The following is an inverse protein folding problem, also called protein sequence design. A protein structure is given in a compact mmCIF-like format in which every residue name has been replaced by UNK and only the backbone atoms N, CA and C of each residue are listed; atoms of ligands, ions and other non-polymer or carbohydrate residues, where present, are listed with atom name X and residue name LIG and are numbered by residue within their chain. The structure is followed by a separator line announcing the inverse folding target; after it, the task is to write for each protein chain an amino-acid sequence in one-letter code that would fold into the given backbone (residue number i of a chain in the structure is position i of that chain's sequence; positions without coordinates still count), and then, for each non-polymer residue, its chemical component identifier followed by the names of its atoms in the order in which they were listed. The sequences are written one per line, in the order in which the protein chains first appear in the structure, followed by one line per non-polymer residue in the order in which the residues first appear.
data_IF_728396168773
#
_entry.id   IF_728396168773
#
_cell.length_a   1.000
_cell.length_b   1.000
_cell.length_c   1.000
_cell.angle_alpha   90.00
_cell.angle_beta   90.00
_cell.angle_gamma   90.00
#
_symmetry.space_group_name_H-M   'P 1'
#
loop_
_entity.id
_entity.type
_entity.pdbx_description
1 polymer ?
#
# COMPACT_ATOMS: atom_id res chain seq x y z
N UNK A 1 16.75 19.85 -6.92
CA UNK A 1 16.92 21.03 -5.68
C UNK A 1 16.18 21.46 -5.20
N UNK A 2 15.19 22.28 -6.34
CA UNK A 2 14.71 23.09 -5.85
C UNK A 2 12.87 22.33 -4.98
N UNK A 3 12.83 20.91 -5.94
CA UNK A 3 11.59 20.43 -4.63
C UNK A 3 12.59 20.06 -3.61
N UNK A 4 13.17 19.56 -2.98
CA UNK A 4 14.09 19.93 -1.88
C UNK A 4 13.60 21.01 -0.89
N UNK A 5 14.30 22.13 -1.67
CA UNK A 5 13.95 23.27 -0.99
C UNK A 5 12.97 23.60 -0.23
N UNK A 6 11.92 23.47 -1.63
CA UNK A 6 10.15 23.60 -1.30
C UNK A 6 9.76 22.64 -0.12
N UNK A 7 10.04 21.48 0.04
CA UNK A 7 9.81 20.55 1.13
C UNK A 7 10.26 20.99 2.41
N UNK A 8 11.88 21.27 2.64
CA UNK A 8 12.52 21.63 3.63
C UNK A 8 11.94 23.21 3.87
N UNK A 9 10.92 24.15 3.79
CA UNK A 9 10.64 25.22 3.91
C UNK A 9 9.32 25.08 4.47
N UNK A 10 8.53 23.70 3.94
CA UNK A 10 7.23 23.64 4.67
C UNK A 10 7.32 22.46 5.65
N UNK A 11 8.27 22.55 6.11
CA UNK A 11 8.81 20.97 7.23
C UNK A 11 8.43 19.98 6.96
N UNK A 12 8.21 19.36 5.91
CA UNK A 12 7.86 18.11 5.46
C UNK A 12 8.64 17.07 5.53
N UNK A 13 8.05 16.27 6.80
CA UNK A 13 8.67 14.93 6.90
C UNK A 13 8.76 13.56 6.28
N UNK A 14 7.43 13.83 5.41
CA UNK A 14 7.29 12.41 5.16
C UNK A 14 6.77 12.55 3.24
N UNK A 15 7.58 12.17 2.29
CA UNK A 15 7.27 12.16 1.06
C UNK A 15 6.68 10.97 0.38
N UNK A 16 6.05 11.50 -1.17
CA UNK A 16 5.93 10.00 -1.82
C UNK A 16 6.46 9.94 -3.28
N UNK A 17 7.21 9.09 -3.46
CA UNK A 17 7.54 8.87 -4.68
C UNK A 17 6.62 7.59 -5.77
N UNK A 18 6.24 8.43 -6.66
CA UNK A 18 5.44 7.66 -7.42
C UNK A 18 5.95 7.75 -9.03
N UNK A 19 5.68 7.07 -9.57
CA UNK A 19 6.09 7.21 -11.18
C UNK A 19 4.29 6.78 -12.05
N UNK A 20 3.49 7.19 -11.11
CA UNK A 20 2.24 6.83 -12.00
C UNK A 20 2.16 8.13 -13.04
N UNK A 21 2.34 9.18 -13.16
CA UNK A 21 2.13 10.38 -14.20
C UNK A 21 3.18 10.50 -15.37
N UNK A 22 4.12 9.66 -15.27
CA UNK A 22 6.03 9.79 -15.93
C UNK A 22 6.68 8.92 -15.92
N UNK A 23 6.84 8.50 -17.41
CA UNK A 23 8.07 7.21 -17.70
C UNK A 23 8.84 7.30 -16.46
N UNK A 24 9.22 6.84 -15.52
CA UNK A 24 10.26 6.88 -14.82
C UNK A 24 11.24 5.71 -15.30
N UNK A 25 12.26 5.44 -15.88
CA UNK A 25 13.23 4.24 -15.42
C UNK A 25 12.86 3.63 -13.95
N UNK A 26 13.00 2.42 -13.55
CA UNK A 26 12.92 1.50 -12.45
C UNK A 26 14.38 2.25 -11.73
N UNK A 27 15.39 1.84 -12.22
CA UNK A 27 16.71 1.91 -11.36
C UNK A 27 16.90 3.77 -11.54
N UNK A 28 16.25 4.64 -11.78
CA UNK A 28 16.04 5.85 -11.49
C UNK A 28 15.21 6.53 -10.24
N UNK A 29 13.99 5.56 -10.17
CA UNK A 29 12.97 5.56 -9.16
C UNK A 29 13.62 5.32 -8.18
N UNK A 30 14.58 4.07 -7.69
CA UNK A 30 15.40 3.28 -7.01
C UNK A 30 16.08 4.48 -6.18
N UNK A 31 16.90 4.99 -7.30
CA UNK A 31 17.81 5.97 -6.90
C UNK A 31 17.30 6.94 -6.22
N UNK A 32 16.08 7.68 -6.58
CA UNK A 32 15.74 8.85 -6.25
C UNK A 32 15.00 8.16 -4.86
N UNK A 33 14.59 7.54 -4.52
CA UNK A 33 13.96 6.61 -3.12
C UNK A 33 15.40 6.56 -2.32
N UNK A 34 16.43 6.08 -2.08
CA UNK A 34 17.90 6.06 -2.22
C UNK A 34 18.47 7.64 -1.33
N UNK A 35 18.13 8.51 -2.56
CA UNK A 35 18.63 10.21 -1.97
C UNK A 35 17.64 10.80 -0.95
N UNK A 36 16.27 10.42 -1.47
CA UNK A 36 15.62 11.15 -0.06
C UNK A 36 15.27 10.34 0.87
N UNK A 37 15.75 9.04 1.20
CA UNK A 37 15.43 8.42 1.96
C UNK A 37 16.80 8.79 3.18
N UNK A 38 17.70 9.35 3.02
CA UNK A 38 18.59 10.20 4.30
C UNK A 38 18.26 11.29 4.39
N UNK A 39 17.16 11.70 4.29
CA UNK A 39 16.81 13.26 4.66
C UNK A 39 14.82 13.16 5.32
N UNK A 40 14.00 12.33 4.28
CA UNK A 40 12.84 12.18 4.25
C UNK A 40 12.41 10.67 4.68
N UNK A 41 11.05 10.72 5.21
CA UNK A 41 10.43 9.30 5.68
C UNK A 41 9.55 9.06 4.12
N UNK A 42 10.58 8.08 3.07
CA UNK A 42 9.94 8.16 1.57
C UNK A 42 8.89 6.83 1.65
N UNK A 43 7.87 7.32 1.28
CA UNK A 43 6.79 6.26 1.16
C UNK A 43 6.67 6.06 -0.56
N UNK A 44 6.90 4.95 -0.96
CA UNK A 44 7.21 4.40 -2.24
C UNK A 44 5.71 4.19 -2.71
N UNK A 45 5.20 4.35 -4.25
CA UNK A 45 3.95 4.32 -4.65
C UNK A 45 4.10 3.09 -6.39
N UNK A 46 3.86 1.57 -5.87
CA UNK A 46 4.38 0.90 -7.57
C UNK A 46 2.85 0.77 -8.11
N UNK A 47 3.57 1.26 -9.31
CA UNK A 47 2.50 1.79 -10.60
C UNK A 47 2.64 0.84 -11.61
N UNK A 48 2.08 1.94 -12.81
CA UNK A 48 1.85 1.00 -13.83
C UNK A 48 3.09 0.92 -15.12
N UNK A 49 4.06 0.74 -14.82
CA UNK A 49 5.23 0.81 -15.77
C UNK A 49 5.65 -0.70 -16.29
N UNK A 50 5.00 -2.10 -15.95
CA UNK A 50 5.03 -2.86 -16.51
C UNK A 50 4.90 -3.13 -17.87
N UNK A 51 5.56 -3.50 -18.85
CA UNK A 51 4.62 -3.99 -20.26
C UNK A 51 3.44 -4.94 -20.46
N UNK A 52 2.87 -4.28 -20.95
CA UNK A 52 1.55 -5.15 -21.36
C UNK A 52 1.67 -6.76 -21.30
N UNK A 53 1.03 -7.50 -20.62
CA UNK A 53 0.89 -8.69 -20.22
C UNK A 53 2.01 -9.41 -19.32
N UNK A 54 2.87 -8.16 -19.03
CA UNK A 54 3.78 -8.58 -17.96
C UNK A 54 3.47 -8.81 -16.39
N UNK A 55 2.13 -8.55 -15.92
CA UNK A 55 2.03 -8.33 -15.02
C UNK A 55 1.83 -9.69 -13.85
N UNK A 56 2.64 -10.07 -13.17
CA UNK A 56 2.68 -10.94 -12.47
C UNK A 56 2.81 -10.46 -10.49
N UNK A 57 1.84 -11.60 -9.81
CA UNK A 57 2.39 -11.05 -8.33
C UNK A 57 3.81 -11.25 -7.45
N UNK A 58 4.39 -11.96 -8.12
CA UNK A 58 5.72 -12.19 -7.68
C UNK A 58 6.86 -11.03 -8.57
N UNK A 59 6.37 -10.36 -9.28
CA UNK A 59 6.80 -8.87 -10.19
C UNK A 59 6.39 -7.63 -9.19
N UNK A 60 5.43 -7.80 -8.86
CA UNK A 60 5.24 -7.15 -8.05
C UNK A 60 5.99 -6.78 -6.45
N UNK A 61 5.77 -8.27 -6.14
CA UNK A 61 6.30 -8.13 -4.89
C UNK A 61 7.79 -8.11 -4.73
N UNK A 62 8.57 -8.22 -5.56
CA UNK A 62 9.86 -7.60 -6.17
C UNK A 62 9.93 -6.87 -5.98
N UNK A 63 8.91 -5.31 -6.80
CA UNK A 63 8.72 -4.17 -6.84
C UNK A 63 8.97 -3.28 -5.43
N UNK A 64 8.19 -4.13 -4.55
CA UNK A 64 7.80 -3.76 -3.06
C UNK A 64 9.09 -4.24 -2.70
N UNK A 65 9.60 -5.19 -2.67
CA UNK A 65 10.99 -5.29 -1.55
C UNK A 65 12.53 -4.30 -2.27
N UNK A 66 12.24 -3.99 -3.44
CA UNK A 66 13.19 -3.43 -3.80
C UNK A 66 13.08 -1.63 -3.54
N UNK A 67 12.03 -1.87 -3.49
CA UNK A 67 11.68 0.06 -2.87
C UNK A 67 11.78 0.19 -1.19
N UNK A 68 11.43 -1.02 -0.70
CA UNK A 68 11.77 -0.78 0.53
C UNK A 68 14.09 -1.32 0.44
N UNK A 69 14.28 -1.71 0.27
CA UNK A 69 15.74 -2.23 0.21
C UNK A 69 16.44 -0.49 -0.39
N UNK A 70 16.18 0.01 -1.58
CA UNK A 70 16.65 1.49 -1.60
C UNK A 70 16.10 2.49 -0.41
N UNK A 71 15.54 2.28 0.31
CA UNK A 71 15.30 3.12 1.92
C UNK A 71 13.88 3.85 1.78
N UNK A 72 12.60 2.92 1.40
CA UNK A 72 11.45 3.46 1.47
C UNK A 72 10.84 2.92 2.73
N UNK A 73 10.50 3.74 3.74
CA UNK A 73 9.71 2.90 4.86
C UNK A 73 8.40 2.51 4.75
N UNK A 74 7.77 2.70 3.67
CA UNK A 74 6.12 2.01 3.26
C UNK A 74 6.26 2.40 1.93
N UNK A 75 5.48 1.21 1.42
CA UNK A 75 5.33 1.23 0.26
C UNK A 75 3.23 0.80 -0.11
N UNK A 76 3.17 1.55 -0.66
CA UNK A 76 1.57 2.03 -1.10
C UNK A 76 1.52 1.00 -2.88
N UNK A 77 0.90 0.07 -2.64
CA UNK A 77 -0.25 -0.67 -3.47
C UNK A 77 -1.40 -0.06 -3.83
N UNK A 78 -1.35 0.58 -5.17
CA UNK A 78 -2.45 1.48 -5.42
C UNK A 78 -3.38 0.35 -7.21
N UNK A 79 -4.45 0.55 -6.59
CA UNK A 79 -5.61 -0.21 -7.80
C UNK A 79 -5.31 0.16 -8.97
N UNK A 80 -5.14 -0.13 -9.78
CA UNK A 80 -5.19 -0.25 -11.71
C UNK A 80 -5.82 -0.90 -12.74
N UNK A 81 -5.62 -0.58 -13.53
CA UNK A 81 -5.89 -1.85 -14.57
C UNK A 81 -5.03 -2.77 -14.98
N UNK A 82 -3.81 -2.25 -14.62
CA UNK A 82 -2.70 -3.22 -14.61
C UNK A 82 -2.52 -4.18 -13.06
N UNK A 83 -2.94 -3.47 -12.29
CA UNK A 83 -2.89 -3.88 -11.07
C UNK A 83 -4.06 -4.20 -10.23
N UNK A 84 -4.64 -4.92 -10.21
CA UNK A 84 -6.29 -5.50 -10.08
C UNK A 84 -6.19 -5.52 -8.31
N UNK A 85 -6.63 -5.11 -7.69
CA UNK A 85 -6.58 -5.72 -6.10
C UNK A 85 -7.90 -6.27 -5.68
N UNK A 86 -8.62 -6.13 -6.53
CA UNK A 86 -10.23 -6.67 -5.87
C UNK A 86 -10.64 -7.49 -6.91
N UNK A 87 -11.87 -7.97 -6.60
CA UNK A 87 -12.53 -9.10 -7.50
C UNK A 87 -11.97 -10.86 -7.78
N UNK A 88 -12.37 -11.24 -8.34
CA UNK A 88 -11.80 -12.67 -8.25
C UNK A 88 -10.46 -12.94 -8.64
N UNK A 89 -10.04 -11.71 -9.62
CA UNK A 89 -9.20 -12.44 -9.71
C UNK A 89 -7.56 -11.25 -9.80
N UNK A 90 -7.97 -11.17 -8.05
CA UNK A 90 -7.49 -9.61 -7.81
C UNK A 90 -5.92 -10.14 -6.62
N UNK A 91 -5.44 -9.29 -6.57
CA UNK A 91 -4.24 -9.44 -5.93
C UNK A 91 -4.52 -9.79 -4.15
N UNK A 92 -6.06 -9.03 -3.51
CA UNK A 92 -5.87 -9.19 -2.31
C UNK A 92 -6.21 -10.72 -2.35
N UNK A 93 -7.59 -11.12 -3.01
CA UNK A 93 -7.67 -12.79 -3.28
C UNK A 93 -6.71 -13.70 -3.49
N UNK A 94 -6.03 -13.16 -3.98
CA UNK A 94 -4.59 -14.59 -4.47
C UNK A 94 -3.77 -14.68 -2.76
N UNK A 95 -3.51 -13.29 -2.17
CA UNK A 95 -2.73 -13.11 -1.12
C UNK A 95 -3.54 -13.77 0.06
N UNK A 96 -5.13 -13.81 0.38
CA UNK A 96 -5.77 -14.38 1.27
C UNK A 96 -5.69 -16.36 0.89
N UNK A 97 -5.09 -16.56 0.10
CA UNK A 97 -4.87 -18.01 -1.05
C UNK A 97 -3.49 -17.98 -0.30
N UNK A 98 -2.51 -17.29 -0.40
CA UNK A 98 -1.17 -17.38 0.01
C UNK A 98 -1.01 -16.22 0.70
N UNK A 99 -1.13 -16.18 2.11
CA UNK A 99 -0.32 -15.69 3.51
C UNK A 99 0.64 -15.78 3.60
N UNK A 100 1.28 -16.51 3.36
CA UNK A 100 2.77 -16.44 3.77
C UNK A 100 3.85 -15.77 2.15
N UNK A 101 3.27 -14.74 1.52
CA UNK A 101 3.89 -14.20 0.57
C UNK A 101 4.23 -12.98 1.04
N UNK A 102 3.37 -12.18 1.86
CA UNK A 102 3.67 -10.82 2.44
C UNK A 102 3.93 -10.77 4.07
N UNK A 103 4.22 -11.90 4.44
CA UNK A 103 4.51 -12.01 6.18
C UNK A 103 6.12 -11.22 6.65
N UNK A 104 6.78 -11.13 5.86
CA UNK A 104 7.82 -10.60 5.90
C UNK A 104 7.90 -9.29 5.83
N UNK A 105 7.16 -8.41 5.18
CA UNK A 105 6.68 -6.91 4.57
C UNK A 105 5.38 -6.11 5.18
N UNK A 106 4.90 -7.29 5.54
CA UNK A 106 2.94 -6.45 5.76
C UNK A 106 3.32 -4.93 6.73
N UNK A 107 3.59 -4.67 7.18
CA UNK A 107 3.94 -4.12 8.31
C UNK A 107 4.41 -2.69 7.38
N UNK A 108 5.28 -2.75 6.39
CA UNK A 108 5.72 -2.02 5.30
C UNK A 108 4.81 -1.52 4.01
N UNK A 109 3.69 -2.27 4.15
CA UNK A 109 2.82 -2.16 3.10
C UNK A 109 1.87 -1.16 3.11
N UNK A 110 1.15 -0.62 2.47
CA UNK A 110 0.19 0.34 2.55
C UNK A 110 -0.94 0.05 1.13
N UNK A 111 -1.95 -0.46 1.39
CA UNK A 111 -3.02 -0.77 0.46
C UNK A 111 -4.30 0.48 0.01
N UNK A 112 -4.40 0.72 -0.86
CA UNK A 112 -5.07 1.84 -1.50
C UNK A 112 -6.82 0.96 -1.42
N UNK A 113 -7.23 1.61 -0.39
CA UNK A 113 -8.85 1.77 -0.19
C UNK A 113 -9.86 2.66 0.33
N UNK A 114 -10.10 3.74 -0.93
CA UNK A 114 -10.72 4.27 -0.43
C UNK A 114 -12.32 4.14 -0.62
N UNK A 115 -12.74 3.26 -0.92
CA UNK A 115 -14.27 2.18 -0.55
C UNK A 115 -14.41 1.88 0.19
N UNK A 116 -15.77 1.95 1.55
CA UNK A 116 -15.75 1.20 2.92
C UNK A 116 -15.61 -0.21 2.21
N UNK A 117 -16.24 -0.96 1.38
CA UNK A 117 -16.20 -2.12 0.97
C UNK A 117 -15.00 -2.81 1.02
N UNK A 118 -14.09 -1.93 0.32
CA UNK A 118 -12.17 -2.66 -0.17
C UNK A 118 -11.79 -2.68 1.33
N UNK A 119 -12.26 -1.54 1.97
CA UNK A 119 -11.38 -1.56 3.56
C UNK A 119 -11.83 -2.86 4.35
N UNK A 120 -13.31 -2.83 3.98
CA UNK A 120 -13.45 -4.45 5.01
C UNK A 120 -13.33 -5.71 4.37
N UNK A 121 -13.05 -5.73 3.06
CA UNK A 121 -12.16 -6.66 2.52
C UNK A 121 -11.05 -7.04 2.81
N UNK A 122 -10.01 -5.72 2.48
CA UNK A 122 -8.80 -5.51 3.13
C UNK A 122 -8.53 -6.20 4.75
N UNK A 123 -9.34 -5.54 5.77
CA UNK A 123 -9.22 -5.96 7.15
C UNK A 123 -9.65 -7.41 7.58
N UNK A 124 -10.94 -8.17 6.44
CA UNK A 124 -11.28 -9.47 6.60
C UNK A 124 -9.49 -10.22 6.54
N UNK A 125 -9.12 -10.06 5.42
CA UNK A 125 -8.00 -10.82 4.85
C UNK A 125 -6.66 -10.69 5.79
N UNK A 126 -6.23 -9.13 5.85
CA UNK A 126 -4.90 -9.06 6.29
C UNK A 126 -5.16 -8.67 8.22
N UNK A 127 -6.50 -8.63 8.56
CA UNK A 127 -6.47 -8.66 10.05
C UNK A 127 -6.75 -6.42 10.42
N UNK A 128 -7.25 -6.57 11.24
CA UNK A 128 -7.63 -5.20 11.64
C UNK A 128 -6.20 -4.43 11.63
N UNK A 129 -5.02 -4.98 11.85
CA UNK A 129 -4.44 -4.12 11.84
C UNK A 129 -3.21 -3.22 10.39
N UNK A 130 -4.03 -3.90 9.00
CA UNK A 130 -3.32 -3.71 8.42
C UNK A 130 -3.53 -2.28 7.68
N UNK A 131 -2.79 -1.38 7.05
CA UNK A 131 -2.26 -0.06 6.60
C UNK A 131 -3.25 0.20 5.21
N UNK A 132 -3.88 1.16 5.50
CA UNK A 132 -4.90 1.42 4.28
C UNK A 132 -4.30 2.99 4.03
N UNK A 133 -4.50 3.42 2.67
CA UNK A 133 -4.70 4.69 2.12
C UNK A 133 -5.52 5.17 1.38
N UNK A 134 -5.78 6.62 1.29
CA UNK A 134 -7.15 7.27 0.62
C UNK A 134 -8.45 6.84 1.15
N UNK A 135 -8.25 6.32 2.56
CA UNK A 135 -9.53 6.94 3.21
C UNK A 135 -10.12 8.23 3.08
N UNK A 136 -11.36 8.48 2.65
CA UNK A 136 -12.16 9.67 2.67
C UNK A 136 -12.05 10.38 4.49
N UNK A 137 -11.86 11.72 4.43
CA UNK A 137 -11.77 11.91 5.85
C UNK A 137 -13.37 11.75 6.71
N UNK A 138 -14.71 11.66 6.19
CA UNK A 138 -15.72 11.53 6.92
C UNK A 138 -15.64 9.89 7.04
N UNK A 139 -15.19 8.85 6.60
CA UNK A 139 -14.76 7.48 6.72
C UNK A 139 -13.70 6.69 7.85
N UNK A 140 -13.27 8.04 8.49
CA UNK A 140 -12.16 7.50 9.52
C UNK A 140 -12.64 6.70 10.68
N UNK A 141 -13.83 7.53 11.05
CA UNK A 141 -14.96 6.82 12.48
C UNK A 141 -15.46 5.89 11.82
N UNK A 142 -16.02 5.51 10.90
CA UNK A 142 -16.38 4.54 10.56
C UNK A 142 -15.36 2.56 10.28
N UNK A 143 -14.08 3.55 9.39
CA UNK A 143 -12.86 2.32 9.18
C UNK A 143 -12.68 2.10 11.02
N UNK A 144 -12.55 2.94 11.97
CA UNK A 144 -12.04 2.74 13.31
C UNK A 144 -13.30 1.47 13.99
N UNK A 145 -14.34 1.80 13.49
CA UNK A 145 -15.38 1.06 14.00
C UNK A 145 -15.41 -0.54 13.12
N UNK A 146 -15.31 -0.79 11.97
CA UNK A 146 -14.43 -1.93 11.54
C UNK A 146 -13.46 -2.19 11.55
N UNK A 147 -12.46 -1.77 12.32
CA UNK A 147 -11.49 -2.38 12.76
C UNK A 147 -11.18 -2.73 14.07
N UNK A 148 -12.62 -2.25 15.10
CA UNK A 148 -12.94 -2.96 16.39
C UNK A 148 -14.01 -3.97 16.70
N UNK A 149 -14.18 -4.20 14.96
CA UNK A 149 -14.95 -5.43 14.80
C UNK A 149 -16.59 -5.12 15.36
N UNK A 150 -16.66 -3.65 15.61
CA UNK A 150 -18.27 -3.40 15.62
C UNK A 150 -19.14 -2.69 14.24
N UNK A 151 -18.66 -3.11 13.51
CA UNK A 151 -19.42 -3.20 12.34
C UNK A 151 -19.85 -4.86 11.78
N UNK A 152 -21.32 -4.83 11.28
CA UNK A 152 -21.29 -6.29 11.37
C UNK A 152 -20.72 -7.04 10.30
N UNK A 153 -20.20 -6.50 9.19
CA UNK A 153 -19.29 -7.28 8.43
C UNK A 153 -18.02 -7.77 8.87
N UNK A 154 -17.40 -7.15 10.37
CA UNK A 154 -16.32 -7.41 10.92
C UNK A 154 -16.84 -8.25 12.36
N UNK A 155 -17.88 -8.07 13.06
CA UNK A 155 -18.31 -8.43 14.32
C UNK A 155 -18.42 -9.93 14.50
N UNK A 156 -17.76 -10.90 13.56
CA UNK A 156 -17.43 -12.45 13.39
C UNK A 156 -16.44 -12.38 13.78
N UNK A 157 -15.29 -11.87 13.68
CA UNK A 157 -14.14 -11.98 14.57
C UNK A 157 -13.63 -11.63 15.56
N UNK A 158 -14.53 -10.84 16.29
CA UNK A 158 -14.45 -10.25 17.67
C UNK A 158 -15.18 -11.02 18.67
N UNK A 159 -16.42 -11.68 17.74
CA UNK A 159 -16.77 -13.06 18.99
C UNK A 159 -15.98 -14.15 18.28
N UNK A 160 -15.18 -14.29 17.60
CA UNK A 160 -14.46 -15.71 17.82
C UNK A 160 -12.51 -15.59 18.61
N UNK A 161 -12.67 -14.06 18.84
CA UNK A 161 -11.50 -13.87 20.01
C UNK A 161 -12.10 -14.37 21.58
N UNK A 162 -13.21 -14.19 21.74
CA UNK A 162 -13.82 -14.24 23.05
C UNK A 162 -13.93 -15.47 23.36
N UNK A 163 -13.73 -16.58 22.88
CA UNK A 163 -14.12 -18.08 22.89
C UNK A 163 -12.78 -18.41 23.31
#
# INVERSE_FOLDING_TARGET
EEYWRYLDKFGMEYIEISDAAIRLARAEKLKYINDFSKEFVVIGQVTNFLPVGLFSFDLLLKFISEELEAGARYVIVKESEQIPLYGSGGLATYLSLNPGLVNNQADNIIWDAPEKEQQIELINIFGSNVNLCNVAPNDVLALEAIRLGLHSSTLSALIAEKK
#
